data_IF_741652608692
#
_entry.id   IF_741652608692
#
_cell.length_a   1.000
_cell.length_b   1.000
_cell.length_c   1.000
_cell.angle_alpha   90.00
_cell.angle_beta   90.00
_cell.angle_gamma   90.00
#
_symmetry.space_group_name_H-M   'P 1'
#
loop_
_entity.id
_entity.type
_entity.pdbx_description
1 polymer ?
#
# COMPACT_ATOMS: atom_id res chain seq x y z
N UNK A 1 -48.04 -38.63 -36.36
CA UNK A 1 -46.96 -38.27 -35.21
C UNK A 1 -45.17 -38.56 -35.56
N UNK A 2 -45.04 -37.20 -35.88
CA UNK A 2 -43.54 -36.87 -35.45
C UNK A 2 -43.13 -35.62 -35.45
N UNK A 3 -42.75 -35.35 -34.26
CA UNK A 3 -42.15 -33.35 -33.91
C UNK A 3 -40.90 -33.39 -34.06
N UNK A 4 -40.54 -32.61 -35.03
CA UNK A 4 -39.65 -31.92 -35.44
C UNK A 4 -38.44 -31.23 -33.80
N UNK A 5 -37.55 -32.04 -33.46
CA UNK A 5 -36.98 -31.34 -32.67
C UNK A 5 -36.36 -30.19 -33.15
N UNK A 6 -36.51 -28.79 -32.88
CA UNK A 6 -36.10 -27.58 -32.85
C UNK A 6 -34.77 -27.71 -32.61
N UNK A 7 -33.68 -27.29 -32.38
CA UNK A 7 -32.22 -27.52 -31.53
C UNK A 7 -32.02 -25.84 -30.67
N UNK A 8 -32.37 -26.42 -30.00
CA UNK A 8 -32.46 -25.08 -28.35
C UNK A 8 -31.18 -24.76 -28.21
N UNK A 9 -30.58 -23.36 -28.92
CA UNK A 9 -29.14 -22.87 -29.43
C UNK A 9 -29.07 -22.43 -27.37
N UNK A 10 -27.84 -22.42 -27.44
CA UNK A 10 -27.59 -22.48 -25.65
C UNK A 10 -27.51 -21.03 -26.04
N UNK A 11 -28.86 -20.08 -25.44
CA UNK A 11 -28.08 -18.97 -24.33
C UNK A 11 -27.90 -19.10 -23.77
N UNK A 12 -26.46 -19.05 -23.26
CA UNK A 12 -25.40 -18.82 -21.87
C UNK A 12 -26.08 -17.62 -21.69
N UNK A 13 -26.82 -16.96 -20.55
CA UNK A 13 -26.89 -15.97 -20.03
C UNK A 13 -25.75 -15.30 -20.02
N UNK A 14 -25.70 -14.11 -20.63
CA UNK A 14 -24.48 -12.88 -20.45
C UNK A 14 -24.96 -12.66 -19.11
N UNK A 15 -24.03 -12.58 -18.10
CA UNK A 15 -24.02 -12.50 -16.81
C UNK A 15 -24.04 -10.97 -16.79
N UNK A 16 -25.71 -10.33 -16.09
CA UNK A 16 -25.81 -8.41 -16.04
C UNK A 16 -24.86 -8.08 -15.06
N UNK A 17 -23.99 -8.98 -14.35
CA UNK A 17 -23.69 -8.63 -13.25
C UNK A 17 -22.09 -7.17 -13.29
N UNK A 18 -21.44 -7.51 -14.74
CA UNK A 18 -20.72 -6.61 -14.89
C UNK A 18 -20.46 -5.67 -16.03
N UNK A 19 -22.15 -5.83 -16.84
CA UNK A 19 -22.17 -4.09 -17.54
C UNK A 19 -22.98 -3.27 -16.80
N UNK A 20 -22.06 -2.52 -16.23
CA UNK A 20 -22.19 -1.27 -15.94
C UNK A 20 -21.85 -0.82 -14.45
N UNK A 21 -21.10 -1.63 -13.81
CA UNK A 21 -20.30 -0.76 -12.54
C UNK A 21 -18.90 -0.20 -13.06
N UNK A 22 -19.14 0.80 -12.27
CA UNK A 22 -18.06 2.21 -12.89
C UNK A 22 -16.98 2.07 -11.76
N UNK A 23 -15.33 1.84 -11.99
CA UNK A 23 -14.42 1.94 -11.01
C UNK A 23 -13.82 3.37 -11.44
N UNK A 24 -13.99 3.68 -9.91
CA UNK A 24 -13.64 5.63 -9.67
C UNK A 24 -12.28 5.58 -8.64
N UNK A 25 -11.92 6.33 -8.87
CA UNK A 25 -10.37 6.86 -7.93
C UNK A 25 -10.72 8.27 -7.37
N UNK A 26 -10.41 8.20 -5.42
CA UNK A 26 -9.98 9.13 -4.83
C UNK A 26 -8.87 8.94 -4.39
N UNK A 27 -7.83 9.87 -4.88
CA UNK A 27 -6.51 9.74 -4.82
C UNK A 27 -5.90 11.02 -3.68
N UNK A 28 -5.58 10.41 -2.73
CA UNK A 28 -5.02 11.30 -1.33
C UNK A 28 -3.62 11.60 -1.50
N UNK A 29 -3.08 12.09 -1.56
CA UNK A 29 -1.36 12.77 -1.76
C UNK A 29 -1.21 13.59 -0.70
N UNK A 30 -0.74 13.64 0.69
CA UNK A 30 -0.18 14.38 1.48
C UNK A 30 1.03 15.15 1.18
N UNK A 31 1.15 16.26 1.33
CA UNK A 31 2.06 17.08 0.48
C UNK A 31 3.02 18.03 1.56
N UNK A 32 4.09 17.65 2.13
CA UNK A 32 4.64 18.31 2.66
C UNK A 32 5.13 19.67 2.03
N UNK A 33 4.89 20.44 2.83
CA UNK A 33 4.98 22.41 2.13
C UNK A 33 6.43 22.78 2.59
N UNK A 34 7.83 22.74 2.04
CA UNK A 34 8.83 23.79 2.26
C UNK A 34 8.44 25.48 2.21
N UNK A 35 7.90 25.58 0.62
CA UNK A 35 7.65 26.75 0.26
C UNK A 35 6.34 26.71 -0.44
N UNK A 36 5.60 27.69 -1.12
CA UNK A 36 4.57 27.86 -1.68
C UNK A 36 4.86 27.44 -2.93
N UNK A 37 6.49 28.00 -3.70
CA UNK A 37 6.66 28.07 -5.18
C UNK A 37 6.73 26.45 -5.32
N UNK A 38 7.67 25.57 -4.47
CA UNK A 38 7.46 24.59 -4.60
C UNK A 38 6.02 23.10 -4.38
N UNK A 39 5.57 23.41 -3.49
CA UNK A 39 4.09 23.01 -3.28
C UNK A 39 3.84 23.07 -4.86
N UNK A 40 3.44 24.46 -5.57
CA UNK A 40 2.57 25.00 -6.18
C UNK A 40 3.25 23.88 -7.75
N UNK A 41 5.01 23.91 -7.83
CA UNK A 41 5.17 23.13 -8.73
C UNK A 41 4.87 22.28 -8.79
N UNK A 42 5.01 21.22 -7.34
CA UNK A 42 4.56 19.68 -7.30
C UNK A 42 3.16 19.22 -7.44
N UNK A 43 2.07 20.00 -6.73
CA UNK A 43 0.66 19.42 -7.28
C UNK A 43 0.57 19.58 -8.61
N UNK A 44 1.26 20.98 -9.64
CA UNK A 44 0.96 20.85 -10.92
C UNK A 44 1.44 19.81 -12.03
N UNK A 45 2.73 19.40 -11.23
CA UNK A 45 3.50 18.55 -11.54
C UNK A 45 2.32 16.54 -11.78
N UNK A 46 1.87 16.58 -10.22
CA UNK A 46 1.61 15.54 -10.02
C UNK A 46 -0.05 15.09 -10.50
N UNK A 47 -0.63 16.45 -10.96
CA UNK A 47 -1.83 16.64 -11.58
C UNK A 47 -1.68 16.50 -13.50
N UNK A 48 -0.46 17.19 -13.75
CA UNK A 48 -0.31 16.73 -15.20
C UNK A 48 0.36 15.15 -15.61
N UNK A 49 0.69 14.62 -14.16
CA UNK A 49 1.40 13.37 -14.80
C UNK A 49 0.71 11.97 -14.55
N UNK A 50 -0.66 12.77 -13.43
CA UNK A 50 -1.56 11.96 -13.50
C UNK A 50 -2.64 11.42 -14.50
N UNK A 51 -2.78 12.47 -15.42
CA UNK A 51 -3.26 12.02 -17.01
C UNK A 51 -2.73 10.35 -17.48
N UNK A 52 -1.24 10.55 -17.29
CA UNK A 52 -0.96 9.23 -17.60
C UNK A 52 -0.86 8.05 -16.40
N UNK A 53 -1.58 8.44 -15.62
CA UNK A 53 -2.15 6.96 -14.78
C UNK A 53 -3.22 6.45 -15.62
N UNK A 54 -3.71 7.16 -16.84
CA UNK A 54 -4.74 5.93 -17.50
C UNK A 54 -4.02 5.93 -18.71
N UNK A 55 -4.38 4.89 -18.86
CA UNK A 55 -4.27 4.36 -21.05
C UNK A 55 -5.22 5.04 -21.49
N UNK A 56 -4.67 5.46 -23.01
CA UNK A 56 -5.59 6.67 -23.57
C UNK A 56 -7.40 6.27 -23.54
N UNK A 57 -7.15 5.05 -23.94
CA UNK A 57 -8.45 4.45 -24.54
C UNK A 57 -9.74 4.54 -22.79
N UNK A 58 -8.76 4.05 -21.63
CA UNK A 58 -9.89 4.27 -19.95
C UNK A 58 -9.72 5.77 -20.00
N UNK A 59 -8.92 6.80 -20.46
CA UNK A 59 -9.66 8.33 -20.55
C UNK A 59 -11.01 8.84 -20.87
N UNK A 60 -11.68 8.95 -19.65
CA UNK A 60 -13.01 9.15 -20.11
C UNK A 60 -13.30 10.85 -19.40
N UNK A 61 -13.50 11.80 -20.28
CA UNK A 61 -13.95 12.95 -19.52
C UNK A 61 -15.38 13.27 -19.83
N UNK A 62 -15.45 14.25 -18.75
CA UNK A 62 -16.99 14.95 -18.71
C UNK A 62 -17.07 15.87 -18.13
N UNK A 63 -18.17 16.87 -17.89
CA UNK A 63 -18.08 18.21 -17.57
C UNK A 63 -18.29 18.54 -16.54
N UNK A 64 -17.79 19.30 -15.51
CA UNK A 64 -17.93 19.33 -14.12
C UNK A 64 -19.37 20.76 -13.90
N UNK A 65 -19.56 20.86 -12.19
CA UNK A 65 -20.53 21.59 -12.45
C UNK A 65 -20.72 23.34 -12.66
N UNK A 66 -19.31 23.66 -12.75
CA UNK A 66 -18.87 24.47 -13.56
C UNK A 66 -18.14 24.67 -15.01
N UNK A 67 -19.05 23.72 -15.60
CA UNK A 67 -18.44 23.38 -17.40
C UNK A 67 -16.98 22.95 -17.60
N UNK A 68 -16.74 22.94 -16.45
CA UNK A 68 -14.78 22.45 -16.96
C UNK A 68 -14.93 21.15 -17.48
N UNK A 69 -14.36 20.50 -18.56
CA UNK A 69 -13.59 19.56 -18.99
C UNK A 69 -12.61 18.57 -17.92
N UNK A 70 -12.77 17.41 -17.24
CA UNK A 70 -12.27 16.77 -16.53
C UNK A 70 -12.93 15.25 -16.48
N UNK A 71 -11.78 14.81 -15.88
CA UNK A 71 -11.25 13.25 -16.22
C UNK A 71 -12.84 13.03 -15.22
N UNK A 72 -13.92 11.85 -15.89
CA UNK A 72 -15.11 11.37 -15.27
C UNK A 72 -14.37 10.82 -13.76
N UNK A 73 -13.40 9.77 -14.07
CA UNK A 73 -13.63 8.81 -13.27
C UNK A 73 -12.40 8.81 -11.98
N UNK A 74 -12.05 10.13 -11.98
CA UNK A 74 -10.83 10.32 -10.73
C UNK A 74 -11.16 11.86 -10.39
N UNK A 75 -10.47 11.89 -8.94
CA UNK A 75 -10.32 13.07 -8.15
C UNK A 75 -9.32 12.98 -7.15
N UNK A 76 -8.67 14.22 -6.92
CA UNK A 76 -7.50 14.54 -6.03
C UNK A 76 -7.40 15.29 -5.00
N UNK A 77 -7.36 14.58 -3.60
CA UNK A 77 -7.18 15.44 -2.58
C UNK A 77 -5.67 15.55 -2.10
N UNK A 78 -5.29 17.01 -2.39
CA UNK A 78 -3.90 17.39 -1.66
C UNK A 78 -3.60 18.05 -0.24
N UNK A 79 -3.08 16.91 0.35
CA UNK A 79 -3.00 17.16 2.16
C UNK A 79 -2.22 17.95 2.38
N UNK A 80 -2.09 19.21 1.87
CA UNK A 80 -0.76 20.54 2.40
C UNK A 80 -0.79 20.30 3.63
N UNK A 81 0.57 19.80 4.17
CA UNK A 81 0.82 20.03 5.62
C UNK A 81 2.59 20.55 5.81
N UNK A 82 2.40 20.07 7.60
CA UNK A 82 3.99 20.90 7.89
C UNK A 82 3.94 20.55 9.29
N UNK A 83 5.05 20.87 9.77
CA UNK A 83 5.01 21.23 11.35
C UNK A 83 4.67 22.73 11.55
N UNK A 84 3.82 22.88 12.99
CA UNK A 84 3.65 23.88 12.90
C UNK A 84 4.31 25.26 13.27
N UNK A 85 4.39 26.29 12.34
CA UNK A 85 5.29 27.42 12.72
C UNK A 85 4.08 28.66 12.01
N UNK A 86 4.24 29.59 12.46
CA UNK A 86 3.80 30.65 12.21
C UNK A 86 3.76 31.32 10.87
N UNK A 87 4.86 30.89 10.36
CA UNK A 87 5.37 31.28 8.69
C UNK A 87 4.98 30.33 7.94
N UNK A 88 4.24 29.01 7.95
CA UNK A 88 4.09 28.05 7.58
C UNK A 88 2.35 27.77 7.40
N UNK A 89 2.05 28.55 8.05
CA UNK A 89 0.46 29.04 8.66
C UNK A 89 0.08 30.03 7.26
N UNK A 90 1.05 30.89 7.36
CA UNK A 90 1.21 32.01 5.86
C UNK A 90 1.03 31.72 5.11
N UNK A 91 2.11 30.88 4.71
CA UNK A 91 2.68 29.79 2.87
C UNK A 91 1.14 28.83 3.19
N UNK A 92 0.44 28.35 3.71
CA UNK A 92 -0.64 27.64 3.68
C UNK A 92 -1.84 28.42 3.24
N UNK A 93 -1.96 29.40 4.04
CA UNK A 93 -3.12 30.14 3.68
C UNK A 93 -3.05 30.73 2.05
N UNK A 94 -2.13 31.00 2.09
CA UNK A 94 -2.06 31.51 0.55
C UNK A 94 -2.49 30.20 -0.89
N UNK A 95 -2.25 28.81 -0.38
CA UNK A 95 -2.16 27.86 -0.78
C UNK A 95 -3.75 27.25 -1.18
N UNK A 96 -4.07 27.18 -0.14
CA UNK A 96 -5.95 27.11 0.27
C UNK A 96 -6.33 27.34 -0.96
N UNK A 97 -6.74 29.11 -1.50
CA UNK A 97 -7.22 29.13 -2.00
C UNK A 97 -6.51 28.91 -3.69
N UNK A 98 -5.51 28.52 -3.93
CA UNK A 98 -5.22 28.42 -5.62
C UNK A 98 -5.68 27.65 -6.53
N UNK A 99 -6.08 27.69 -7.77
CA UNK A 99 -6.21 27.30 -8.63
C UNK A 99 -5.52 26.75 -9.41
N UNK A 100 -5.70 25.81 -9.78
CA UNK A 100 -4.73 24.79 -11.05
C UNK A 100 -5.92 25.17 -12.17
N UNK A 101 -5.56 24.76 -13.28
CA UNK A 101 -6.27 25.06 -14.76
C UNK A 101 -5.51 23.66 -15.02
N UNK A 102 -6.21 22.50 -15.17
CA UNK A 102 -6.20 21.00 -14.82
C UNK A 102 -7.55 20.50 -15.64
N UNK A 103 -7.47 19.17 -16.34
CA UNK A 103 -8.12 18.19 -16.56
C UNK A 103 -8.58 17.23 -15.57
N UNK A 104 -8.64 17.62 -14.02
CA UNK A 104 -8.85 16.76 -13.05
C UNK A 104 -9.03 17.22 -12.08
N UNK A 105 -9.96 16.82 -11.22
CA UNK A 105 -11.21 17.10 -9.94
C UNK A 105 -10.40 17.40 -8.91
N UNK A 106 -9.44 18.20 -8.40
CA UNK A 106 -9.06 18.41 -6.85
C UNK A 106 -10.12 19.69 -5.68
N UNK A 107 -9.25 18.71 -4.44
CA UNK A 107 -9.38 19.62 -3.46
C UNK A 107 -7.72 20.08 -2.75
N UNK A 108 -7.71 20.96 -2.34
CA UNK A 108 -6.52 21.35 -1.54
C UNK A 108 -7.13 21.64 -0.01
N UNK A 109 -6.24 20.57 1.26
CA UNK A 109 -6.79 20.80 2.52
C UNK A 109 -5.47 21.40 2.90
N UNK A 110 -5.63 22.65 3.55
CA UNK A 110 -4.28 22.67 4.07
C UNK A 110 -4.27 22.87 5.82
N UNK A 111 -3.28 22.09 6.41
CA UNK A 111 -3.49 21.69 8.39
C UNK A 111 -1.82 22.00 8.93
N UNK A 112 -1.80 22.02 9.78
CA UNK A 112 -0.23 21.88 10.82
C UNK A 112 -0.61 20.97 12.05
N UNK A 113 0.87 19.95 12.20
CA UNK A 113 0.87 19.48 13.58
C UNK A 113 1.92 19.80 14.50
N UNK A 114 1.98 19.11 15.33
CA UNK A 114 3.05 20.20 16.49
C UNK A 114 2.24 20.88 17.35
N UNK A 115 2.76 21.69 17.80
CA UNK A 115 2.38 22.84 19.08
C UNK A 115 1.67 23.69 18.12
N UNK A 116 0.78 23.66 18.81
CA UNK A 116 -0.66 25.20 17.77
C UNK A 116 -0.78 24.55 16.76
N UNK A 117 -0.82 23.31 16.19
CA UNK A 117 -0.92 22.82 14.94
C UNK A 117 -2.70 22.54 15.00
N UNK A 118 -3.38 22.21 14.25
CA UNK A 118 -4.49 21.20 13.44
C UNK A 118 -4.57 20.17 13.63
N UNK A 119 -3.86 19.42 13.59
CA UNK A 119 -3.64 18.07 14.27
C UNK A 119 -2.58 17.31 14.96
N UNK A 120 -2.64 16.35 15.65
CA UNK A 120 -1.37 15.63 16.52
C UNK A 120 -0.13 17.04 17.50
N UNK A 121 -0.87 16.63 18.17
CA UNK A 121 -0.07 17.36 19.66
C UNK A 121 1.67 17.26 19.61
N UNK A 122 2.30 18.15 19.77
CA UNK A 122 3.77 17.86 19.69
C UNK A 122 4.03 16.98 21.08
N UNK A 123 5.21 16.75 21.23
CA UNK A 123 5.81 15.48 22.59
C UNK A 123 6.98 16.80 22.57
N UNK A 124 6.11 16.67 24.56
CA UNK A 124 6.91 17.79 25.48
C UNK A 124 8.84 17.23 24.91
N UNK A 125 9.11 18.17 26.02
CA UNK A 125 11.06 17.94 25.54
C UNK A 125 11.84 16.81 26.59
N UNK A 126 10.50 16.46 27.39
CA UNK A 126 10.78 15.53 28.56
C UNK A 126 10.24 14.49 27.85
N UNK A 127 9.49 14.33 27.29
CA UNK A 127 8.55 13.02 26.16
C UNK A 127 9.77 12.26 25.41
N UNK A 128 10.50 13.56 24.54
CA UNK A 128 11.35 13.52 23.47
C UNK A 128 12.53 13.04 24.61
N UNK A 129 13.22 13.24 25.32
CA UNK A 129 14.27 12.66 26.13
C UNK A 129 14.01 11.67 26.84
N UNK A 130 13.11 11.42 27.33
CA UNK A 130 12.51 9.60 27.85
C UNK A 130 12.35 8.16 26.45
N UNK A 131 12.13 9.44 25.56
CA UNK A 131 11.60 8.28 24.30
C UNK A 131 12.98 8.28 23.67
N UNK A 132 14.47 9.14 23.94
CA UNK A 132 15.60 9.18 23.49
C UNK A 132 16.06 8.24 24.02
N UNK A 133 16.33 8.16 25.54
CA UNK A 133 16.34 7.00 26.40
C UNK A 133 15.94 5.59 26.15
N UNK A 134 14.86 5.43 26.06
CA UNK A 134 14.91 3.89 25.26
C UNK A 134 14.93 3.33 24.03
N UNK A 135 15.28 4.26 23.19
CA UNK A 135 15.40 3.60 21.80
C UNK A 135 16.28 5.03 20.69
N UNK A 136 17.28 5.14 20.40
CA UNK A 136 18.85 5.50 19.53
C UNK A 136 17.91 6.35 18.30
N UNK A 137 16.87 6.46 18.73
CA UNK A 137 15.72 7.63 17.54
C UNK A 137 15.18 8.30 17.94
N UNK A 138 15.54 9.59 18.12
CA UNK A 138 14.40 10.70 17.70
C UNK A 138 15.52 11.90 16.69
N UNK A 139 14.99 12.23 15.59
CA UNK A 139 14.49 13.59 15.16
C UNK A 139 13.66 13.78 13.86
N UNK A 140 12.46 14.19 14.13
CA UNK A 140 11.62 14.88 13.29
C UNK A 140 10.51 13.73 13.15
N UNK A 141 9.70 13.20 14.17
CA UNK A 141 8.72 12.44 14.58
C UNK A 141 7.07 13.18 13.74
N UNK A 142 6.90 12.49 12.13
CA UNK A 142 6.06 13.21 11.54
C UNK A 142 4.80 12.24 11.76
N UNK A 143 3.43 13.17 12.42
CA UNK A 143 2.64 12.30 12.48
C UNK A 143 1.92 11.32 11.51
N UNK A 144 2.48 10.39 10.69
CA UNK A 144 1.40 9.91 9.90
C UNK A 144 0.31 9.67 9.52
N UNK A 145 0.29 8.64 10.55
CA UNK A 145 -1.25 7.65 10.97
C UNK A 145 -2.15 9.43 11.15
N UNK A 146 -1.96 10.19 11.57
CA UNK A 146 -2.85 11.35 12.23
C UNK A 146 -3.09 12.02 10.48
N UNK A 147 -2.23 12.58 9.94
CA UNK A 147 -2.29 12.89 8.51
C UNK A 147 -3.25 12.44 7.34
N UNK A 148 -2.74 10.91 7.32
CA UNK A 148 -3.51 9.68 6.73
C UNK A 148 -5.07 10.09 7.04
N UNK A 149 -5.16 10.08 8.58
CA UNK A 149 -6.67 9.72 9.24
C UNK A 149 -7.61 11.14 8.68
N UNK A 150 -6.74 12.63 9.14
CA UNK A 150 -7.54 13.78 9.03
C UNK A 150 -7.97 13.84 7.71
N UNK A 151 -6.43 13.27 6.60
CA UNK A 151 -7.28 13.63 5.26
C UNK A 151 -7.96 12.84 4.72
N UNK A 152 -8.37 11.49 5.04
CA UNK A 152 -9.07 10.64 4.94
C UNK A 152 -10.55 10.73 4.98
N UNK A 153 -10.76 11.83 6.36
CA UNK A 153 -12.03 11.77 7.29
C UNK A 153 -12.37 13.86 6.83
N UNK A 154 -12.24 14.01 6.36
CA UNK A 154 -11.99 15.48 5.85
C UNK A 154 -13.47 15.42 5.17
N UNK A 155 -14.04 16.68 5.36
CA UNK A 155 -15.82 16.99 5.11
C UNK A 155 -15.10 17.15 3.12
N UNK A 156 -13.56 17.89 2.59
CA UNK A 156 -13.70 18.12 1.28
C UNK A 156 -13.67 16.56 0.99
N UNK A 157 -12.95 15.54 1.40
CA UNK A 157 -12.72 14.53 0.93
C UNK A 157 -14.30 13.83 0.65
N UNK A 158 -15.45 13.89 1.74
CA UNK A 158 -16.17 13.07 1.96
C UNK A 158 -17.19 13.55 0.63
N UNK A 159 -17.01 15.06 0.53
CA UNK A 159 -17.57 15.67 -0.68
C UNK A 159 -17.39 15.08 -2.19
N UNK A 160 -16.03 15.22 -2.45
CA UNK A 160 -15.25 14.29 -3.44
C UNK A 160 -15.97 13.19 -3.45
N UNK A 161 -15.56 11.97 -2.96
CA UNK A 161 -16.55 11.11 -2.99
C UNK A 161 -17.93 10.73 -3.34
N UNK A 162 -18.81 11.85 -2.68
CA UNK A 162 -20.37 11.87 -3.28
C UNK A 162 -20.53 12.47 -4.39
N UNK A 163 -19.44 13.12 -4.75
CA UNK A 163 -19.35 13.61 -6.87
C UNK A 163 -18.80 12.61 -7.72
N UNK A 164 -17.89 11.76 -7.33
CA UNK A 164 -17.06 10.72 -7.64
C UNK A 164 -18.24 9.52 -7.76
N UNK A 165 -19.00 8.89 -6.91
CA UNK A 165 -19.92 8.63 -7.26
C UNK A 165 -21.40 8.88 -7.82
N UNK A 166 -21.66 10.41 -7.44
CA UNK A 166 -23.06 10.52 -8.20
C UNK A 166 -24.13 9.69 -8.06
N UNK A 167 -24.54 9.60 -9.20
CA UNK A 167 -26.06 8.74 -9.40
C UNK A 167 -25.66 7.38 -10.23
N UNK A 168 -24.77 7.11 -10.10
CA UNK A 168 -24.31 5.88 -10.91
C UNK A 168 -24.14 5.23 -9.60
N UNK A 169 -24.01 3.29 -9.83
CA UNK A 169 -23.39 2.26 -9.14
C UNK A 169 -21.90 2.10 -9.76
N UNK A 170 -21.19 2.46 -8.70
CA UNK A 170 -20.08 2.77 -8.71
C UNK A 170 -19.12 2.55 -7.56
N UNK A 171 -17.78 1.00 -7.86
CA UNK A 171 -16.60 1.29 -7.19
C UNK A 171 -16.19 2.47 -6.86
N UNK A 172 -15.85 3.04 -5.49
CA UNK A 172 -14.87 4.01 -5.46
C UNK A 172 -13.86 3.87 -4.23
N UNK A 173 -12.18 3.78 -5.03
CA UNK A 173 -11.03 3.51 -3.83
C UNK A 173 -10.73 4.57 -3.86
N UNK A 174 -9.96 4.80 -2.26
CA UNK A 174 -9.15 5.57 -2.08
C UNK A 174 -7.34 4.96 -1.81
N UNK A 175 -7.32 6.01 -3.06
CA UNK A 175 -5.63 5.54 -3.64
C UNK A 175 -5.29 6.39 -2.61
N UNK A 176 -3.99 5.98 -1.40
CA UNK A 176 -2.97 6.75 -0.74
C UNK A 176 -1.90 6.57 -1.45
N UNK A 177 -1.37 7.91 -2.25
CA UNK A 177 0.28 7.93 -2.84
C UNK A 177 0.48 9.04 -1.98
N UNK A 178 1.92 8.52 -2.32
CA UNK A 178 2.94 9.47 -1.76
C UNK A 178 3.21 10.79 -2.51
N UNK A 179 4.14 11.78 -2.08
CA UNK A 179 4.00 13.18 -2.78
C UNK A 179 5.66 12.85 -3.44
N UNK A 180 5.94 11.81 -3.39
CA UNK A 180 7.63 11.69 -4.57
C UNK A 180 7.41 10.84 -5.25
N UNK A 181 6.01 10.38 -5.69
CA UNK A 181 5.52 10.20 -7.04
C UNK A 181 6.29 10.60 -8.57
N UNK A 182 7.26 10.27 -9.16
CA UNK A 182 7.52 10.28 -10.34
C UNK A 182 6.66 9.83 -11.51
N UNK A 183 6.67 9.07 -12.01
CA UNK A 183 4.99 8.43 -12.39
C UNK A 183 4.28 7.34 -11.81
N UNK A 184 2.92 7.93 -12.50
CA UNK A 184 1.93 6.73 -12.14
C UNK A 184 1.99 5.91 -13.44
N UNK A 185 2.59 5.53 -14.40
CA UNK A 185 2.80 4.38 -14.89
C UNK A 185 1.80 3.74 -15.62
N UNK A 186 0.91 4.64 -16.11
CA UNK A 186 -0.95 3.75 -16.09
C UNK A 186 -1.76 2.73 -15.00
N UNK A 187 -0.55 3.03 -14.18
CA UNK A 187 -1.43 2.11 -12.36
C UNK A 187 -2.84 2.40 -12.66
N UNK A 188 -3.96 3.36 -12.66
CA UNK A 188 -5.03 3.23 -12.63
C UNK A 188 -5.99 2.26 -13.86
N UNK A 189 -4.92 2.18 -15.04
CA UNK A 189 -5.52 1.62 -16.00
C UNK A 189 -5.65 0.05 -15.74
N UNK A 190 -4.02 -0.22 -15.19
CA UNK A 190 -3.85 -1.42 -14.19
C UNK A 190 -5.01 -1.94 -13.18
N UNK A 191 -5.36 -1.12 -11.83
CA UNK A 191 -6.09 -1.50 -11.00
C UNK A 191 -7.38 -1.57 -11.99
N UNK A 192 -8.11 -1.01 -13.12
CA UNK A 192 -9.55 -0.65 -13.92
C UNK A 192 -9.22 -2.30 -14.27
N UNK A 193 -8.16 -3.03 -14.96
CA UNK A 193 -7.73 -4.90 -15.20
C UNK A 193 -8.23 -5.48 -13.84
N UNK A 194 -7.38 -4.98 -13.34
CA UNK A 194 -7.52 -5.96 -11.66
C UNK A 194 -8.60 -6.18 -11.53
N UNK A 195 -9.92 -4.99 -11.02
CA UNK A 195 -11.23 -4.83 -11.24
C UNK A 195 -11.88 -6.05 -12.01
N UNK A 196 -11.58 -5.83 -12.74
CA UNK A 196 -12.28 -6.67 -14.09
C UNK A 196 -12.14 -8.15 -13.81
N UNK A 197 -10.85 -8.38 -13.56
CA UNK A 197 -10.68 -9.91 -13.68
C UNK A 197 -11.05 -10.51 -12.20
N UNK A 198 -11.18 -9.76 -10.75
CA UNK A 198 -11.66 -10.30 -9.81
C UNK A 198 -13.26 -10.48 -9.93
N UNK A 199 -13.96 -9.37 -10.83
CA UNK A 199 -14.83 -9.69 -10.66
C UNK A 199 -15.58 -10.74 -11.91
N UNK A 200 -14.65 -11.17 -12.27
CA UNK A 200 -14.82 -12.09 -13.73
C UNK A 200 -14.41 -13.73 -12.68
N UNK A 201 -14.52 -13.85 -11.54
CA UNK A 201 -14.24 -15.20 -10.78
C UNK A 201 -15.87 -15.03 -9.82
N UNK A 202 -15.81 -16.34 -9.80
CA UNK A 202 -16.83 -16.92 -9.03
C UNK A 202 -16.27 -17.19 -7.49
N UNK A 203 -17.13 -16.60 -5.95
CA UNK A 203 -18.12 -15.26 -6.35
C UNK A 203 -17.41 -14.21 -7.19
N UNK A 204 -18.27 -13.16 -7.79
CA UNK A 204 -17.49 -12.25 -7.89
C UNK A 204 -17.19 -10.51 -6.93
N UNK A 205 -16.34 -10.79 -6.56
CA UNK A 205 -15.92 -10.28 -5.37
C UNK A 205 -14.62 -9.05 -5.78
N UNK A 206 -15.11 -7.84 -5.87
CA UNK A 206 -14.39 -6.50 -6.32
C UNK A 206 -13.36 -6.91 -5.15
N UNK A 207 -11.92 -6.84 -5.44
CA UNK A 207 -10.66 -6.12 -4.21
C UNK A 207 -10.91 -5.27 -3.30
N UNK A 208 -10.85 -5.52 -1.94
CA UNK A 208 -11.02 -4.60 -1.16
C UNK A 208 -9.87 -4.04 -0.94
N UNK A 209 -8.50 -4.23 -1.20
CA UNK A 209 -7.50 -3.73 -0.93
C UNK A 209 -6.44 -4.50 -2.05
N UNK A 210 -6.15 -3.47 -2.88
CA UNK A 210 -5.62 -3.53 -3.97
C UNK A 210 -4.24 -2.68 -3.86
N UNK A 211 -2.25 -3.63 -4.73
CA UNK A 211 -1.76 -2.67 -4.97
C UNK A 211 -0.85 -3.19 -5.64
N UNK A 212 -0.52 -2.19 -6.95
CA UNK A 212 1.16 -2.94 -7.56
C UNK A 212 2.33 -2.49 -7.29
N UNK A 213 2.68 -2.48 -5.92
CA UNK A 213 3.91 -1.88 -5.50
C UNK A 213 4.62 -0.35 -6.09
N UNK A 214 6.06 -0.50 -5.93
CA UNK A 214 6.46 1.07 -6.31
C UNK A 214 7.29 0.11 -6.94
N UNK A 215 8.29 1.09 -7.82
CA UNK A 215 9.52 0.73 -8.52
C UNK A 215 10.35 2.51 -8.48
N UNK A 216 11.52 1.83 -8.25
CA UNK A 216 12.68 3.29 -8.35
C UNK A 216 12.52 4.09 -9.62
N UNK A 217 13.14 5.05 -9.88
CA UNK A 217 13.62 5.76 -10.98
C UNK A 217 15.00 4.81 -12.04
N UNK A 218 14.97 4.61 -13.22
CA UNK A 218 16.30 3.60 -13.80
C UNK A 218 17.42 4.44 -13.72
N UNK A 219 17.42 5.73 -13.33
CA UNK A 219 18.71 6.61 -13.41
C UNK A 219 20.17 5.63 -12.99
N UNK A 220 19.80 4.78 -11.82
CA UNK A 220 20.69 4.02 -11.13
C UNK A 220 20.14 2.44 -10.60
N UNK A 221 21.32 1.48 -10.31
CA UNK A 221 20.63 0.34 -10.30
C UNK A 221 19.67 -0.02 -9.56
N UNK A 222 19.67 0.58 -8.62
CA UNK A 222 18.53 0.61 -7.24
C UNK A 222 17.30 0.46 -8.05
N UNK A 223 17.03 0.84 -8.80
CA UNK A 223 15.84 -0.06 -10.15
C UNK A 223 15.44 -1.35 -10.22
N UNK A 224 16.76 -2.33 -10.10
CA UNK A 224 16.60 -3.58 -9.80
C UNK A 224 16.32 -4.47 -8.39
N UNK A 225 16.59 -3.79 -7.68
CA UNK A 225 16.34 -3.80 -6.13
C UNK A 225 15.08 -3.89 -5.84
N UNK A 226 14.52 -2.47 -6.58
CA UNK A 226 12.59 -2.13 -6.25
C UNK A 226 12.10 -3.55 -7.23
N UNK A 227 12.54 -3.83 -8.11
CA UNK A 227 11.89 -5.07 -9.10
C UNK A 227 11.95 -6.15 -8.38
N UNK A 228 13.14 -6.90 -7.66
CA UNK A 228 13.13 -7.92 -6.98
C UNK A 228 12.44 -7.93 -5.82
N UNK A 229 12.16 -6.51 -5.45
CA UNK A 229 11.06 -6.50 -3.87
C UNK A 229 9.78 -6.92 -4.38
N UNK A 230 9.25 -6.11 -5.31
CA UNK A 230 8.21 -6.01 -6.26
C UNK A 230 8.15 -7.60 -6.25
N UNK A 231 8.87 -8.90 -7.11
CA UNK A 231 8.76 -9.87 -7.18
C UNK A 231 8.54 -10.81 -6.74
N UNK A 232 9.21 -10.40 -5.08
CA UNK A 232 9.29 -11.31 -3.67
C UNK A 232 7.79 -11.39 -3.19
N UNK A 233 7.17 -9.95 -3.05
CA UNK A 233 6.31 -9.68 -2.63
C UNK A 233 4.80 -10.34 -3.39
N UNK A 234 4.96 -10.53 -4.67
CA UNK A 234 3.88 -10.83 -5.67
C UNK A 234 4.03 -12.21 -5.59
N UNK A 235 4.90 -12.79 -4.99
CA UNK A 235 5.17 -14.37 -5.08
C UNK A 235 4.22 -14.58 -3.46
N UNK A 236 4.54 -13.89 -2.41
CA UNK A 236 3.87 -14.05 -1.01
C UNK A 236 2.27 -13.84 -1.30
N UNK A 237 1.94 -12.97 -2.28
CA UNK A 237 0.74 -12.52 -2.64
C UNK A 237 0.05 -13.16 -3.30
N UNK A 238 0.44 -14.14 -3.78
CA UNK A 238 -0.09 -15.35 -4.62
C UNK A 238 -1.03 -16.29 -4.10
N UNK A 239 0.02 -16.67 -2.68
CA UNK A 239 -0.52 -17.65 -1.68
C UNK A 239 -1.44 -16.94 -1.11
N UNK A 240 -1.14 -15.70 -0.22
CA UNK A 240 -2.02 -14.56 0.30
C UNK A 240 -2.14 -13.23 0.28
N UNK A 241 -2.67 -12.66 -0.43
CA UNK A 241 -2.36 -10.92 -0.78
C UNK A 241 -2.69 -10.19 1.37
N UNK A 242 -2.77 -10.57 2.18
CA UNK A 242 -2.02 -10.28 3.39
C UNK A 242 -0.38 -10.36 4.30
N UNK A 243 -0.11 -11.30 3.04
CA UNK A 243 1.12 -11.58 3.65
C UNK A 243 2.53 -10.48 3.25
N UNK A 244 2.07 -9.85 2.70
CA UNK A 244 2.49 -8.32 2.06
C UNK A 244 2.48 -6.93 3.11
N UNK A 245 3.88 -6.37 3.44
CA UNK A 245 3.52 -5.50 3.62
C UNK A 245 3.22 -4.26 1.91
N UNK A 246 2.07 -3.74 2.21
CA UNK A 246 1.49 -2.64 1.62
C UNK A 246 2.46 -1.46 1.41
N UNK A 247 3.28 -0.88 0.48
CA UNK A 247 4.21 -0.04 0.32
C UNK A 247 3.06 1.50 0.58
N UNK A 248 3.30 2.01 1.52
CA UNK A 248 3.27 3.54 0.90
C UNK A 248 4.51 4.06 0.29
N UNK A 249 4.06 4.21 -1.31
CA UNK A 249 3.39 5.24 -1.39
C UNK A 249 2.03 4.62 -2.42
N UNK A 250 1.88 3.85 -2.73
CA UNK A 250 0.90 3.20 -3.61
C UNK A 250 -0.18 2.16 -2.74
N UNK A 251 -1.13 2.06 -2.28
CA UNK A 251 -2.50 1.64 -1.75
C UNK A 251 -3.93 1.74 -2.53
N UNK A 252 -4.05 0.62 -2.59
CA UNK A 252 -6.10 1.30 -2.89
C UNK A 252 -7.17 0.45 -2.19
N UNK A 253 -7.74 0.77 -1.35
CA UNK A 253 -8.73 0.82 -0.29
C UNK A 253 -10.42 1.21 -0.77
N UNK A 254 -11.22 -0.13 -1.24
CA UNK A 254 -12.54 0.22 -1.53
C UNK A 254 -13.37 0.82 -0.20
N UNK A 255 -14.02 1.96 -0.63
CA UNK A 255 -14.82 2.40 0.20
C UNK A 255 -16.22 1.71 0.08
N UNK A 256 -16.97 2.04 0.88
CA UNK A 256 -18.47 1.26 1.40
C UNK A 256 -19.26 1.74 0.24
N UNK A 257 -20.10 0.81 -0.43
CA UNK A 257 -21.19 1.53 -1.35
C UNK A 257 -22.16 2.33 -0.54
N UNK A 258 -22.15 2.47 0.99
CA UNK A 258 -23.39 3.28 1.21
C UNK A 258 -22.56 4.82 2.47
N UNK A 259 -20.93 4.77 2.18
CA UNK A 259 -19.94 5.34 2.67
C UNK A 259 -19.42 6.68 2.12
N UNK A 260 -19.32 7.59 2.87
CA UNK A 260 -18.61 8.33 1.74
C UNK A 260 -16.87 8.84 2.25
N UNK A 261 -16.64 7.82 3.00
CA UNK A 261 -15.11 7.75 3.25
C UNK A 261 -14.72 6.19 3.72
N UNK A 262 -13.65 5.56 4.24
CA UNK A 262 -13.01 4.50 4.90
C UNK A 262 -13.24 4.85 6.54
N UNK A 263 -14.03 3.98 7.17
CA UNK A 263 -14.30 4.41 8.33
C UNK A 263 -13.44 3.80 8.95
N UNK A 264 -12.95 2.61 9.03
CA UNK A 264 -11.15 2.52 9.49
C UNK A 264 -10.81 3.37 9.62
N UNK A 265 -9.74 3.10 10.42
CA UNK A 265 -8.63 4.02 11.13
C UNK A 265 -7.25 3.48 10.72
N UNK A 266 -6.32 4.61 10.60
CA UNK A 266 -4.69 4.63 10.43
C UNK A 266 -4.11 4.16 11.48
N UNK A 267 -5.15 5.19 12.97
CA UNK A 267 -4.90 5.26 14.22
C UNK A 267 -4.74 4.33 14.98
N UNK A 268 -3.55 3.29 15.69
CA UNK A 268 -3.09 2.17 16.29
C UNK A 268 -4.09 2.53 17.18
N UNK A 269 -4.82 1.44 17.93
CA UNK A 269 -5.22 1.70 19.80
C UNK A 269 -4.60 1.38 20.61
N UNK A 270 -4.54 2.39 21.71
CA UNK A 270 -3.31 2.29 22.31
C UNK A 270 -2.38 2.62 22.01
N UNK A 271 -1.87 3.67 20.94
CA UNK A 271 -0.13 3.69 20.58
C UNK A 271 -0.04 4.44 21.85
N UNK A 272 1.49 4.12 21.99
CA UNK A 272 2.05 5.42 22.74
C UNK A 272 2.11 6.31 21.69
N UNK A 273 2.58 7.55 22.57
CA UNK A 273 2.95 9.12 21.71
C UNK A 273 4.32 9.03 21.11
N UNK A 274 4.01 9.45 19.82
CA UNK A 274 5.36 9.28 19.16
C UNK A 274 5.69 7.86 18.44
N UNK A 275 4.24 6.73 18.32
CA UNK A 275 4.69 5.74 17.55
C UNK A 275 3.60 5.75 16.37
N UNK A 276 3.91 6.33 15.42
CA UNK A 276 3.45 6.54 14.23
C UNK A 276 3.45 5.70 13.12
N UNK A 277 3.85 4.73 13.26
CA UNK A 277 4.59 3.96 12.39
C UNK A 277 3.18 2.58 11.69
N UNK A 278 3.79 2.42 10.45
CA UNK A 278 2.71 0.95 9.89
C UNK A 278 1.34 1.33 9.93
N UNK A 279 1.08 2.34 9.45
CA UNK A 279 -0.53 3.01 9.08
C UNK A 279 -1.04 2.20 8.29
N UNK A 280 -0.81 2.11 7.09
CA UNK A 280 -1.26 1.09 6.29
C UNK A 280 -1.65 -0.41 6.62
N UNK A 281 -0.65 -0.85 7.61
CA UNK A 281 -0.80 -2.39 8.71
C UNK A 281 -2.36 -2.22 9.33
N UNK A 282 -2.19 -0.72 10.02
CA UNK A 282 -2.85 -0.72 11.13
C UNK A 282 -4.71 -0.46 10.68
N UNK A 283 -4.75 0.16 9.46
CA UNK A 283 -5.74 -0.15 8.42
C UNK A 283 -6.24 -1.44 7.92
N UNK A 284 -5.47 -1.56 7.42
CA UNK A 284 -5.56 -3.37 7.12
C UNK A 284 -6.12 -4.39 7.91
N UNK A 285 -5.73 -4.59 8.97
CA UNK A 285 -6.23 -4.56 10.37
C UNK A 285 -7.48 -4.79 10.27
N UNK A 286 -7.91 -3.85 10.15
CA UNK A 286 -9.36 -3.55 10.28
C UNK A 286 -10.24 -3.74 9.28
N UNK A 287 -9.95 -3.21 8.18
CA UNK A 287 -10.70 -3.69 6.97
C UNK A 287 -10.71 -5.30 6.33
N UNK A 288 -9.66 -5.72 6.90
CA UNK A 288 -9.90 -7.39 6.57
C UNK A 288 -11.46 -8.04 7.01
N UNK A 289 -11.41 -7.40 8.42
CA UNK A 289 -12.36 -8.00 8.84
C UNK A 289 -14.33 -7.64 7.96
N UNK A 290 -13.87 -6.88 7.22
CA UNK A 290 -15.14 -6.73 6.22
C UNK A 290 -15.64 -7.69 5.55
N UNK A 291 -16.91 -8.19 5.19
CA UNK A 291 -17.16 -9.37 4.50
C UNK A 291 -16.93 -9.20 3.13
N UNK A 292 -16.96 -9.98 2.15
CA UNK A 292 -16.46 -10.34 1.31
C UNK A 292 -15.28 -9.58 1.04
N UNK A 293 -13.92 -9.54 2.09
CA UNK A 293 -12.64 -9.07 1.83
C UNK A 293 -11.50 -9.93 0.67
N UNK A 294 -11.05 -9.15 -0.14
CA UNK A 294 -10.24 -9.66 -1.30
C UNK A 294 -9.00 -8.69 -1.16
N UNK A 295 -7.63 -8.95 -0.64
CA UNK A 295 -6.82 -8.55 -1.21
C UNK A 295 -6.02 -9.00 -2.07
N UNK A 296 -5.53 -7.93 -3.27
CA UNK A 296 -4.45 -8.38 -4.48
C UNK A 296 -3.18 -7.35 -4.30
N UNK A 297 -2.32 -8.15 -4.94
CA UNK A 297 -1.08 -7.61 -5.23
C UNK A 297 -0.13 -8.30 -5.75
N UNK A 298 -0.65 -7.73 -7.34
CA UNK A 298 -0.17 -8.66 -8.81
C UNK A 298 1.32 -7.91 -8.94
N UNK A 299 2.39 -8.85 -9.70
CA UNK A 299 3.03 -7.91 -10.71
C UNK A 299 2.50 -7.71 -11.58
N UNK A 300 2.91 -6.29 -11.60
CA UNK A 300 2.44 -5.23 -12.38
C UNK A 300 2.56 -3.93 -12.75
N UNK A 301 2.40 -2.86 -13.48
CA UNK A 301 2.89 -1.50 -13.39
C UNK A 301 2.71 -1.17 -12.67
N UNK A 302 3.86 -0.99 -11.46
CA UNK A 302 3.86 -0.25 -10.26
C UNK A 302 3.92 1.34 -10.65
N UNK A 303 3.86 2.05 -9.69
CA UNK A 303 4.23 3.69 -9.34
C UNK A 303 5.89 3.87 -9.58
N UNK A 304 5.98 4.51 -10.12
CA UNK A 304 7.68 4.98 -10.51
C UNK A 304 7.86 6.08 -9.27
N UNK A 305 8.62 6.29 -8.36
CA UNK A 305 8.98 7.35 -7.63
C UNK A 305 10.55 7.49 -7.04
N UNK A 306 10.78 9.18 -6.76
CA UNK A 306 12.21 9.15 -6.53
C UNK A 306 12.92 8.62 -5.65
N UNK A 307 13.59 8.28 -5.66
CA UNK A 307 14.41 7.27 -4.54
C UNK A 307 14.50 7.93 -3.64
N UNK A 308 14.21 7.74 -2.36
CA UNK A 308 13.74 8.65 -1.50
C UNK A 308 15.24 9.29 -0.71
N UNK A 309 15.38 9.82 0.30
CA UNK A 309 17.14 10.05 1.08
C UNK A 309 17.59 8.77 1.62
N UNK A 310 16.52 8.24 2.26
CA UNK A 310 16.81 7.18 3.14
C UNK A 310 17.42 6.06 2.53
N UNK A 311 17.76 6.28 1.00
CA UNK A 311 17.70 5.21 0.34
C UNK A 311 19.19 5.15 -0.32
N UNK A 312 19.59 6.50 -0.17
CA UNK A 312 21.14 7.27 -0.48
C UNK A 312 22.31 6.84 -0.13
N UNK A 313 22.57 6.16 1.38
CA UNK A 313 23.52 6.31 2.44
C UNK A 313 24.65 5.12 1.82
N UNK A 314 25.09 4.28 0.62
CA UNK A 314 25.47 3.39 0.29
C UNK A 314 26.60 4.24 -0.70
N UNK A 315 27.93 4.27 -0.25
CA UNK A 315 29.01 5.59 -0.36
C UNK A 315 29.90 4.19 -1.18
N UNK A 316 29.32 3.15 -1.51
CA UNK A 316 30.25 2.62 -2.34
C UNK A 316 29.08 2.21 -3.24
N UNK A 317 29.66 2.19 -4.56
CA UNK A 317 28.73 1.64 -5.52
C UNK A 317 28.25 0.01 -5.55
N UNK A 318 27.10 0.25 -5.15
CA UNK A 318 26.38 -1.03 -4.73
C UNK A 318 26.37 -2.31 -5.86
N UNK A 319 27.26 -3.04 -4.86
CA UNK A 319 26.78 -4.81 -5.43
C UNK A 319 25.39 -5.28 -5.24
N UNK A 320 24.44 -5.59 -6.00
CA UNK A 320 23.32 -5.91 -5.40
C UNK A 320 22.76 -6.72 -4.67
N UNK A 321 23.82 -7.68 -3.70
CA UNK A 321 24.00 -7.58 -2.54
C UNK A 321 24.19 -5.97 -1.39
N UNK A 322 24.11 -5.12 -1.98
CA UNK A 322 24.25 -4.45 -1.08
C UNK A 322 22.79 -3.07 -0.86
N UNK A 323 22.06 -3.30 -1.60
CA UNK A 323 20.91 -2.71 -2.30
C UNK A 323 19.65 -3.18 -0.86
N UNK A 324 20.02 -3.53 0.50
CA UNK A 324 19.24 -3.63 1.11
C UNK A 324 18.75 -2.85 1.51
N UNK A 325 17.71 -1.73 1.19
CA UNK A 325 17.07 -0.92 1.41
C UNK A 325 16.03 -0.93 2.82
N UNK A 326 15.93 -0.16 3.99
CA UNK A 326 15.43 -0.24 4.83
C UNK A 326 13.90 -0.78 5.00
N UNK A 327 13.48 -1.07 3.67
CA UNK A 327 11.85 -1.23 4.21
C UNK A 327 11.87 -1.99 2.50
N UNK A 328 12.78 -3.06 1.85
CA UNK A 328 12.70 -4.29 1.30
C UNK A 328 12.89 -5.48 2.04
N UNK A 329 12.05 -6.36 1.23
CA UNK A 329 11.28 -7.67 1.31
C UNK A 329 12.79 -7.92 1.22
N UNK A 330 14.00 -7.92 0.71
CA UNK A 330 15.37 -8.60 0.22
C UNK A 330 15.90 -8.90 1.86
N UNK A 331 15.41 -7.82 2.71
CA UNK A 331 15.59 -8.46 4.16
C UNK A 331 14.57 -8.83 4.69
N UNK A 332 15.42 -10.24 5.55
CA UNK A 332 14.70 -11.48 6.08
C UNK A 332 13.59 -10.86 6.88
N UNK A 333 14.25 -9.74 7.84
CA UNK A 333 13.26 -9.21 9.04
C UNK A 333 12.31 -8.47 8.23
N UNK A 334 12.19 -7.56 7.46
CA UNK A 334 11.41 -6.32 6.66
C UNK A 334 10.33 -7.80 6.22
N UNK A 335 10.82 -8.63 5.19
CA UNK A 335 10.16 -10.01 4.70
C UNK A 335 9.11 -10.31 5.57
N UNK A 336 9.80 -10.78 7.14
CA UNK A 336 8.83 -11.35 8.40
C UNK A 336 8.13 -10.43 9.28
N UNK A 337 8.36 -9.10 8.91
CA UNK A 337 7.02 -8.24 9.64
C UNK A 337 6.34 -8.02 8.49
N UNK A 338 6.28 -8.22 7.21
CA UNK A 338 5.39 -7.98 6.40
C UNK A 338 4.39 -9.22 6.38
N UNK A 339 4.68 -10.32 6.47
CA UNK A 339 3.97 -11.48 6.45
C UNK A 339 3.33 -11.63 7.90
N UNK A 340 3.37 -10.80 8.49
CA UNK A 340 2.93 -10.27 9.61
C UNK A 340 1.94 -9.47 9.99
N UNK A 341 2.25 -8.28 9.46
CA UNK A 341 2.07 -7.21 10.18
C UNK A 341 0.24 -6.78 9.90
N UNK A 342 0.21 -7.39 8.81
CA UNK A 342 -1.74 -7.34 8.61
C UNK A 342 -2.56 -8.54 9.21
N UNK A 343 -1.47 -9.10 10.05
CA UNK A 343 -2.35 -10.01 11.22
C UNK A 343 -3.48 -10.87 10.40
N UNK A 344 -2.71 -11.62 8.87
CA UNK A 344 -3.28 -13.12 8.69
C UNK A 344 -3.26 -14.09 9.17
N UNK A 345 -2.05 -14.08 9.94
CA UNK A 345 -1.43 -15.04 11.29
C UNK A 345 -1.39 -14.73 12.67
N UNK A 346 -1.89 -16.30 13.26
CA UNK A 346 -1.73 -16.09 15.30
C UNK A 346 -0.55 -16.61 15.14
N UNK A 347 -0.37 -16.74 16.53
CA UNK A 347 0.84 -17.82 16.89
C UNK A 347 -0.27 -18.88 17.64
N UNK A 348 0.54 -20.12 16.93
CA UNK A 348 0.21 -21.34 17.87
C UNK A 348 1.16 -21.72 18.81
N UNK A 349 2.27 -21.62 18.65
CA UNK A 349 3.33 -21.82 19.86
C UNK A 349 4.05 -20.69 19.64
N UNK A 350 5.04 -21.08 20.18
CA UNK A 350 6.20 -20.34 20.24
C UNK A 350 7.93 -21.31 19.48
N UNK A 351 8.22 -20.97 18.78
CA UNK A 351 9.51 -20.77 17.64
C UNK A 351 10.88 -21.22 18.70
N UNK A 352 11.27 -21.75 19.36
CA UNK A 352 12.82 -22.17 19.86
C UNK A 352 13.81 -22.51 18.65
N UNK A 353 13.61 -22.78 17.99
CA UNK A 353 14.79 -22.61 17.01
C UNK A 353 14.63 -24.47 16.49
N UNK A 354 15.68 -24.75 15.57
CA UNK A 354 16.07 -25.94 14.31
C UNK A 354 16.23 -27.00 16.11
N UNK A 355 17.00 -27.01 16.78
CA UNK A 355 17.23 -27.89 17.83
C UNK A 355 16.55 -28.35 18.87
N UNK A 356 15.12 -27.48 19.17
CA UNK A 356 14.71 -27.43 20.40
C UNK A 356 13.11 -27.34 20.31
N UNK A 357 12.26 -28.07 20.91
CA UNK A 357 10.68 -28.72 20.24
C UNK A 357 10.01 -26.86 20.73
N UNK A 358 9.37 -26.63 19.46
CA UNK A 358 8.51 -24.98 20.00
C UNK A 358 8.01 -25.68 21.16
N UNK A 359 7.57 -24.69 21.70
CA UNK A 359 6.99 -24.31 23.21
C UNK A 359 5.10 -24.62 22.77
N UNK A 360 4.53 -25.01 23.41
CA UNK A 360 3.09 -24.64 23.61
C UNK A 360 2.53 -23.08 23.89
N UNK A 361 3.34 -22.36 24.86
CA UNK A 361 2.64 -21.09 25.95
C UNK A 361 3.17 -20.45 24.38
N UNK A 362 2.29 -19.53 24.44
CA UNK A 362 2.08 -18.16 24.11
C UNK A 362 2.08 -16.79 24.40
N UNK A 363 3.44 -16.30 24.81
CA UNK A 363 4.05 -14.91 25.82
C UNK A 363 3.67 -14.04 24.88
N UNK A 364 3.48 -12.89 25.20
CA UNK A 364 3.06 -11.31 24.56
C UNK A 364 4.44 -11.30 24.10
N UNK A 365 5.49 -11.59 25.10
CA UNK A 365 7.09 -11.43 24.45
C UNK A 365 7.36 -12.09 22.85
N UNK A 366 6.52 -13.66 22.28
CA UNK A 366 7.07 -14.25 21.57
C UNK A 366 7.37 -14.02 20.05
N UNK A 367 6.71 -12.70 19.97
CA UNK A 367 6.82 -12.36 18.34
C UNK A 367 8.16 -12.27 17.78
N UNK A 368 9.20 -11.89 18.46
CA UNK A 368 10.15 -12.05 17.67
C UNK A 368 10.68 -13.49 17.58
N UNK A 369 10.59 -14.42 18.54
CA UNK A 369 10.97 -15.64 18.16
C UNK A 369 10.36 -16.32 17.11
N UNK A 370 8.74 -16.22 17.19
CA UNK A 370 8.19 -16.32 15.65
C UNK A 370 8.63 -15.95 14.60
N UNK A 371 8.87 -14.45 14.58
CA UNK A 371 9.95 -13.83 13.26
C UNK A 371 10.75 -14.36 12.97
N UNK A 372 12.14 -15.19 13.56
CA UNK A 372 12.88 -15.75 13.51
C UNK A 372 12.60 -17.12 12.76
N UNK A 373 11.08 -17.51 12.96
CA UNK A 373 11.10 -19.00 11.96
C UNK A 373 10.56 -18.71 10.78
N UNK A 374 10.19 -17.10 10.30
CA UNK A 374 9.98 -16.73 9.04
C UNK A 374 11.39 -16.17 8.10
N UNK A 375 12.25 -16.03 8.82
CA UNK A 375 13.80 -15.51 8.63
C UNK A 375 14.39 -17.01 8.17
N UNK A 376 14.09 -17.90 9.24
CA UNK A 376 14.86 -18.95 9.31
C UNK A 376 14.97 -19.93 7.84
N UNK A 377 13.41 -19.73 7.80
CA UNK A 377 12.91 -20.62 6.18
C UNK A 377 13.09 -20.07 5.02
N UNK A 378 13.40 -18.62 5.46
CA UNK A 378 13.27 -17.31 3.94
C UNK A 378 15.05 -17.89 3.28
N UNK A 379 15.87 -17.83 4.63
CA UNK A 379 16.93 -17.65 4.70
C UNK A 379 17.62 -19.41 4.12
N UNK A 380 17.18 -20.36 3.98
CA UNK A 380 17.31 -21.82 4.03
C UNK A 380 17.45 -22.65 2.59
N UNK A 381 18.71 -22.24 2.24
CA UNK A 381 19.05 -22.39 0.70
C UNK A 381 18.40 -24.34 0.59
N UNK A 382 18.87 -25.07 1.83
CA UNK A 382 18.40 -26.64 1.28
C UNK A 382 16.93 -26.80 1.61
N UNK A 383 16.44 -27.57 0.20
CA UNK A 383 15.49 -27.98 0.57
C UNK A 383 14.90 -28.90 1.34
N UNK A 384 15.87 -29.68 1.64
CA UNK A 384 15.44 -31.24 2.44
C UNK A 384 15.28 -30.33 4.33
N UNK A 385 16.38 -29.94 4.34
CA UNK A 385 16.30 -28.67 6.05
C UNK A 385 15.06 -27.35 5.55
N UNK A 386 14.56 -26.98 4.49
CA UNK A 386 13.37 -26.06 4.55
C UNK A 386 12.27 -27.40 4.95
N UNK A 387 11.91 -28.51 4.56
CA UNK A 387 11.12 -29.48 4.86
C UNK A 387 10.79 -29.87 6.08
N UNK A 388 12.67 -30.39 6.73
CA UNK A 388 12.08 -30.38 8.40
C UNK A 388 11.93 -28.83 8.96
N UNK A 389 12.57 -27.81 8.62
CA UNK A 389 12.17 -26.68 9.36
C UNK A 389 10.72 -26.36 9.26
N UNK A 390 9.50 -26.50 8.06
CA UNK A 390 8.41 -25.96 8.19
C UNK A 390 7.50 -26.97 8.72
N UNK A 391 7.97 -28.27 9.23
CA UNK A 391 7.13 -29.05 10.39
C UNK A 391 7.27 -28.55 11.70
N UNK A 392 8.18 -27.22 12.03
CA UNK A 392 7.88 -26.26 13.31
C UNK A 392 7.08 -24.91 13.12
N UNK A 393 5.96 -25.17 11.85
CA UNK A 393 5.65 -24.06 11.88
C UNK A 393 4.71 -23.69 13.46
N UNK A 394 5.27 -22.22 13.78
CA UNK A 394 4.40 -22.15 14.83
C UNK A 394 3.10 -20.76 14.87
N UNK A 395 2.75 -21.20 13.26
CA UNK A 395 1.04 -20.36 12.84
C UNK A 395 0.29 -20.78 13.35
N UNK A 396 -0.91 -20.54 13.13
CA UNK A 396 -2.31 -20.58 12.89
C UNK A 396 -3.18 -19.82 11.75
N UNK A 397 -3.78 -20.10 11.23
CA UNK A 397 -4.63 -19.37 9.81
C UNK A 397 -5.91 -20.30 10.04
N UNK A 398 -7.14 -19.31 9.73
CA UNK A 398 -8.38 -19.90 9.17
C UNK A 398 -8.65 -20.79 10.41
N UNK A 399 -8.55 -21.44 11.05
CA UNK A 399 -8.23 -22.35 12.31
C UNK A 399 -7.70 -23.44 12.08
N UNK A 400 -6.73 -23.17 11.08
CA UNK A 400 -5.54 -24.35 10.74
C UNK A 400 -4.08 -23.94 11.52
N UNK A 401 -3.35 -25.20 10.78
CA UNK A 401 -1.86 -25.02 10.66
C UNK A 401 -1.22 -23.78 9.77
N UNK A 402 -1.88 -22.88 9.50
CA UNK A 402 -0.93 -21.87 9.20
C UNK A 402 -0.15 -22.05 7.52
N UNK A 403 -0.35 -23.41 6.73
CA UNK A 403 0.47 -24.16 5.61
C UNK A 403 0.63 -23.11 4.39
N UNK A 404 -0.14 -22.01 4.42
CA UNK A 404 0.17 -20.89 3.62
C UNK A 404 1.18 -20.07 4.21
N UNK A 405 1.40 -19.76 5.28
CA UNK A 405 2.61 -19.51 5.64
C UNK A 405 3.83 -19.84 5.03
N UNK A 406 3.99 -21.27 5.26
CA UNK A 406 5.32 -22.11 4.50
C UNK A 406 5.19 -22.03 3.06
N UNK A 407 4.16 -22.01 2.33
CA UNK A 407 3.85 -22.01 0.71
C UNK A 407 4.53 -20.69 0.53
N UNK A 408 4.09 -19.76 1.23
CA UNK A 408 4.44 -18.09 0.68
C UNK A 408 5.88 -18.09 0.56
N UNK A 409 6.48 -18.32 1.84
CA UNK A 409 8.05 -18.03 2.61
C UNK A 409 8.45 -19.16 1.10
N UNK A 410 8.48 -20.32 0.58
CA UNK A 410 8.49 -21.72 -0.47
C UNK A 410 8.84 -20.02 -1.40
N UNK A 411 7.88 -19.66 -1.69
CA UNK A 411 7.86 -19.25 -2.87
C UNK A 411 8.68 -17.67 -3.44
N UNK A 412 8.70 -17.21 -1.85
CA UNK A 412 9.47 -15.74 -1.61
C UNK A 412 10.72 -16.70 -1.71
N UNK A 413 11.36 -17.36 -1.37
CA UNK A 413 12.63 -18.33 -1.42
C UNK A 413 13.31 -18.71 -2.81
N UNK A 414 12.39 -18.97 -3.64
CA UNK A 414 12.78 -19.22 -5.08
C UNK A 414 13.13 -17.83 -5.83
N UNK A 415 12.56 -16.80 -5.27
CA UNK A 415 12.42 -15.51 -5.90
C UNK A 415 13.97 -14.96 -5.74
N UNK A 416 14.30 -15.11 -4.59
CA UNK A 416 15.28 -15.21 -3.72
C UNK A 416 16.67 -15.44 -4.49
N UNK A 417 16.64 -16.59 -4.58
CA UNK A 417 17.51 -17.81 -5.46
C UNK A 417 17.94 -17.59 -6.58
N UNK A 418 17.26 -17.29 -7.28
CA UNK A 418 17.11 -17.02 -8.64
C UNK A 418 17.93 -15.58 -9.34
N UNK A 419 17.67 -15.08 -7.69
CA UNK A 419 18.14 -13.34 -8.22
C UNK A 419 19.67 -13.51 -7.99
N UNK A 420 20.15 -14.19 -6.48
CA UNK A 420 21.59 -14.51 -6.52
C UNK A 420 22.26 -15.22 -7.47
N UNK A 421 21.53 -16.18 -7.62
CA UNK A 421 22.17 -16.79 -9.06
C UNK A 421 22.53 -16.06 -10.35
N UNK A 422 21.45 -14.96 -10.50
CA UNK A 422 21.73 -13.89 -11.85
C UNK A 422 22.88 -12.87 -11.43
N UNK A 423 22.69 -12.47 -9.96
CA UNK A 423 23.74 -11.33 -9.45
C UNK A 423 25.78 -12.10 -10.01
N UNK A 424 25.34 -13.58 -9.04
CA UNK A 424 26.95 -14.10 -9.55
C UNK A 424 27.16 -14.12 -11.07
N UNK A 425 26.39 -14.61 -11.45
CA UNK A 425 26.34 -14.68 -13.42
C UNK A 425 26.95 -13.05 -13.43
N UNK A 426 26.24 -12.31 -13.08
CA UNK A 426 26.95 -10.74 -13.50
C UNK A 426 28.19 -10.57 -12.86
N UNK A 427 28.73 -10.58 -11.73
CA UNK A 427 29.84 -10.42 -10.87
C UNK A 427 30.93 -10.91 -11.75
N UNK A 428 30.82 -12.56 -12.38
CA UNK A 428 31.55 -13.10 -12.79
C UNK A 428 31.94 -13.14 -14.43
N UNK A 429 31.73 -11.57 -14.98
CA UNK A 429 31.62 -10.90 -16.12
C UNK A 429 32.24 -10.01 -15.84
#
# INVERSE_FOLDING_TARGET
MASKIVPTGSKRPRDPSTQGLKVKFLINIPLKVDSEDEAKKRCRYLLNALIEGFKEEDRKFTRDRNGREVLEDVAVIFGMNGKHTQDLVKELNKLEGYTYDCKIRYSIITYTWGSGGTIATELTDEEIQKLQKKSKKPKNIIPYQDIREYLKSHAATTNLVRELRGNDRSLVYFSFIDSDTFSFNSIYSEYLEIVRKELKKDPPIPPTLMSTGYELTHEKKQHLASDLDLQIRAALAEVNGLFVYYPEPNFCVLVDEEKNTIEESFIKKGRSKGDYTMESCVLIRQVKTRANFKAVFPVSKPIIIVAPERFQKYEKEPELKDLKIRQSTLNDRTLAIGVYCNGAIEFKETYKGVDLPNDPNVQPGVYHLNLKFIRDLYNCDDDAKFEELSKKNPFRMDGGDGIEVVEAIRQARECRKVFEELQEQFNNR
#
